data_IF_224552226288
#
_entry.id   IF_224552226288
#
_cell.length_a   1.000
_cell.length_b   1.000
_cell.length_c   1.000
_cell.angle_alpha   90.00
_cell.angle_beta   90.00
_cell.angle_gamma   90.00
#
_symmetry.space_group_name_H-M   'P 1'
#
loop_
_entity.id
_entity.type
_entity.pdbx_description
1 polymer ?
#
# COMPACT_ATOMS: atom_id res chain seq x y z
N UNK A 1 -14.14 -3.91 9.87
CA UNK A 1 -13.49 -2.96 10.26
C UNK A 1 -12.30 -3.55 9.70
N UNK A 2 -11.98 -2.34 8.79
CA UNK A 2 -10.46 -2.76 7.76
C UNK A 2 -9.86 -3.73 7.92
N UNK A 3 -9.49 -4.92 6.78
CA UNK A 3 -8.88 -4.26 5.32
C UNK A 3 -9.30 -5.50 4.44
N UNK A 4 -10.67 -5.32 4.00
CA UNK A 4 -11.02 -6.05 2.69
C UNK A 4 -11.90 -5.17 1.92
N UNK A 5 -11.24 -5.06 0.54
CA UNK A 5 -12.02 -3.84 -0.20
C UNK A 5 -11.61 -2.69 -0.32
N UNK A 6 -10.65 -2.34 0.85
CA UNK A 6 -10.49 -0.67 0.48
C UNK A 6 -10.10 -0.41 -1.08
N UNK A 7 -10.17 0.61 -1.74
CA UNK A 7 -9.64 0.54 -2.85
C UNK A 7 -8.80 1.60 -3.20
N UNK A 8 -7.64 0.32 -3.69
CA UNK A 8 -5.80 1.13 -3.58
C UNK A 8 -6.42 2.21 -4.56
N UNK A 9 -5.55 2.98 -5.60
CA UNK A 9 -5.01 4.07 -6.42
C UNK A 9 -3.46 2.91 -6.66
N UNK A 10 -3.21 2.90 -7.65
CA UNK A 10 -2.16 2.62 -8.28
C UNK A 10 -1.41 4.00 -8.94
N UNK A 11 0.11 4.04 -8.42
CA UNK A 11 0.51 5.17 -8.94
C UNK A 11 1.39 5.56 -10.09
N UNK A 12 1.55 6.23 -10.32
CA UNK A 12 2.72 6.16 -11.98
C UNK A 12 3.68 6.03 -11.57
N UNK A 13 4.25 6.47 -10.63
CA UNK A 13 5.80 6.13 -10.15
C UNK A 13 6.00 6.14 -8.55
N UNK A 14 6.50 5.11 -7.90
CA UNK A 14 6.92 4.63 -7.15
C UNK A 14 6.87 5.60 -6.26
N UNK A 15 6.38 6.64 -5.30
CA UNK A 15 6.40 7.55 -4.31
C UNK A 15 5.82 8.76 -4.83
N UNK A 16 4.97 8.97 -5.97
CA UNK A 16 4.51 9.81 -6.76
C UNK A 16 3.55 10.36 -5.22
N UNK A 17 2.58 9.91 -4.63
CA UNK A 17 1.61 10.26 -3.60
C UNK A 17 2.49 10.38 -2.16
N UNK A 18 3.48 10.27 -1.95
CA UNK A 18 3.85 11.01 -0.91
C UNK A 18 4.79 12.36 -1.59
N UNK A 19 5.73 12.26 -2.42
CA UNK A 19 5.78 13.23 -3.38
C UNK A 19 4.33 14.54 -3.10
N UNK A 20 3.55 13.87 -4.09
CA UNK A 20 2.55 14.95 -3.84
C UNK A 20 1.93 15.14 -2.66
N UNK A 21 2.08 14.33 -1.83
CA UNK A 21 1.66 14.99 -0.89
C UNK A 21 2.66 16.23 0.25
N UNK A 22 3.64 15.89 -0.06
CA UNK A 22 4.93 17.01 0.44
C UNK A 22 5.07 18.08 0.19
N UNK A 23 4.41 18.03 -1.22
CA UNK A 23 3.76 19.41 -2.02
C UNK A 23 2.90 20.33 -1.74
N UNK A 24 1.78 18.99 -1.65
CA UNK A 24 0.10 19.65 -0.81
C UNK A 24 0.18 20.16 0.61
N UNK A 25 1.29 19.69 1.10
CA UNK A 25 1.38 20.24 3.12
C UNK A 25 1.20 21.40 3.29
N UNK A 26 1.20 22.82 2.87
CA UNK A 26 1.51 23.77 2.88
C UNK A 26 0.24 24.54 2.46
N UNK A 27 -0.70 23.58 1.99
CA UNK A 27 -1.80 24.53 0.98
C UNK A 27 -3.22 23.72 2.48
N UNK A 28 -2.64 22.90 3.16
CA UNK A 28 -3.90 22.76 4.02
C UNK A 28 -4.29 23.41 5.07
N UNK A 29 -5.35 23.75 5.46
CA UNK A 29 -5.60 24.67 6.40
C UNK A 29 -6.51 23.65 7.51
N UNK A 30 -6.48 23.89 8.97
CA UNK A 30 -7.04 23.64 9.97
C UNK A 30 -6.49 22.42 10.75
N UNK A 31 -7.38 20.98 10.63
CA UNK A 31 -6.82 19.55 11.29
C UNK A 31 -5.68 19.00 10.20
N UNK A 32 -5.43 19.44 8.61
CA UNK A 32 -4.38 18.79 7.83
C UNK A 32 -5.31 17.79 7.02
N UNK A 33 -4.29 17.27 5.63
CA UNK A 33 -4.97 16.24 5.52
C UNK A 33 -5.02 15.12 6.03
N UNK A 34 -5.93 13.72 5.75
CA UNK A 34 -6.11 12.82 6.07
C UNK A 34 -5.05 12.33 6.05
N UNK A 35 -4.84 10.44 7.13
CA UNK A 35 -3.78 9.72 6.82
C UNK A 35 -3.21 9.28 5.74
N UNK A 36 -2.39 9.03 4.92
CA UNK A 36 -1.55 8.69 3.55
C UNK A 36 -0.92 6.84 3.81
N UNK A 37 -1.46 5.88 3.41
CA UNK A 37 -0.81 4.43 3.84
C UNK A 37 -0.82 4.87 1.97
N UNK A 38 1.16 4.32 1.80
CA UNK A 38 1.48 4.03 1.07
C UNK A 38 1.84 2.51 0.91
N UNK A 39 1.94 1.57 -0.15
CA UNK A 39 2.43 0.46 -0.47
C UNK A 39 3.56 0.26 -1.99
N UNK A 40 4.60 -0.09 -1.87
CA UNK A 40 5.23 -0.81 -2.85
C UNK A 40 5.00 -2.17 -3.02
N UNK A 41 4.53 -2.56 -4.20
CA UNK A 41 4.14 -4.16 -4.28
C UNK A 41 4.58 -4.53 -5.54
N UNK A 42 5.78 -5.84 -5.41
CA UNK A 42 6.59 -6.62 -6.20
C UNK A 42 5.88 -7.85 -7.11
N UNK A 43 5.17 -7.92 -8.32
CA UNK A 43 4.41 -8.99 -9.13
C UNK A 43 5.77 -9.99 -9.13
N UNK A 44 4.91 -11.03 -8.48
CA UNK A 44 5.95 -12.14 -8.51
C UNK A 44 5.30 -13.70 -9.66
N UNK A 45 5.31 -13.12 -10.90
CA UNK A 45 5.00 -14.62 -11.85
C UNK A 45 4.98 -15.94 -11.35
N UNK A 46 4.21 -17.22 -11.15
CA UNK A 46 4.34 -18.52 -11.08
C UNK A 46 5.44 -19.03 -11.51
N UNK A 47 5.18 -18.86 -13.08
CA UNK A 47 5.93 -19.69 -14.01
C UNK A 47 7.49 -18.84 -14.47
N UNK A 48 7.40 -17.72 -14.10
CA UNK A 48 8.79 -16.95 -14.15
C UNK A 48 10.07 -17.47 -13.55
N UNK A 49 11.20 -17.20 -13.86
CA UNK A 49 12.32 -16.90 -12.77
C UNK A 49 12.59 -16.12 -12.03
N UNK A 50 12.64 -16.01 -10.83
CA UNK A 50 12.46 -15.01 -9.51
C UNK A 50 13.70 -13.87 -10.33
N UNK A 51 14.66 -14.11 -11.12
CA UNK A 51 15.59 -13.46 -11.58
C UNK A 51 15.08 -12.26 -12.85
N UNK A 52 13.47 -13.04 -13.29
CA UNK A 52 12.98 -11.50 -14.40
C UNK A 52 12.08 -10.70 -13.42
N UNK A 53 12.42 -9.47 -13.17
CA UNK A 53 11.55 -9.42 -11.86
C UNK A 53 11.05 -8.38 -12.38
N UNK A 54 9.57 -8.11 -12.51
CA UNK A 54 8.61 -7.22 -12.75
C UNK A 54 9.04 -5.70 -12.02
N UNK A 55 9.22 -4.49 -13.05
CA UNK A 55 9.58 -3.04 -11.42
C UNK A 55 8.18 -3.11 -10.41
N UNK A 56 8.81 -2.57 -9.30
CA UNK A 56 7.96 -2.49 -8.25
C UNK A 56 7.15 -1.28 -8.78
N UNK A 57 5.51 -1.81 -8.05
CA UNK A 57 4.19 -0.84 -8.45
C UNK A 57 4.27 -0.54 -7.31
N UNK A 58 3.86 1.14 -7.24
CA UNK A 58 3.62 2.16 -5.99
C UNK A 58 1.92 2.01 -5.95
N UNK A 59 1.47 1.45 -4.60
CA UNK A 59 -0.24 1.92 -4.38
C UNK A 59 -0.16 2.70 -2.85
N UNK A 60 -1.14 3.46 -2.93
CA UNK A 60 -1.67 4.10 -2.20
C UNK A 60 -3.34 4.27 -1.93
N UNK A 61 -3.40 4.69 -0.74
CA UNK A 61 -4.97 5.13 -0.48
C UNK A 61 -4.79 5.79 1.45
N UNK A 62 -6.21 7.02 1.42
CA UNK A 62 -6.33 7.82 2.20
C UNK A 62 -6.76 6.99 3.29
N UNK A 63 -6.32 7.01 4.74
CA UNK A 63 -6.77 6.58 5.96
C UNK A 63 -7.31 7.41 6.98
N UNK A 64 -8.66 6.83 7.31
CA UNK A 64 -9.27 8.00 8.64
C UNK A 64 -9.67 7.21 9.98
N UNK A 65 -9.35 7.47 10.54
CA UNK A 65 -10.19 6.58 11.92
C UNK A 65 -9.50 5.66 12.11
N UNK A 66 -8.11 5.49 11.90
CA UNK A 66 -7.04 4.29 12.14
C UNK A 66 -6.56 4.83 13.65
N UNK A 67 -6.59 3.78 14.47
CA UNK A 67 -6.02 3.88 15.87
C UNK A 67 -4.36 3.95 15.80
N UNK A 68 -4.13 5.65 16.23
CA UNK A 68 -2.51 6.13 16.17
C UNK A 68 -2.37 5.92 17.51
N UNK A 69 -2.78 5.32 18.58
CA UNK A 69 -2.54 6.43 19.60
C UNK A 69 -1.29 5.11 20.13
N UNK A 70 -0.79 4.10 19.35
CA UNK A 70 0.45 3.77 20.12
C UNK A 70 1.20 2.96 18.42
N UNK A 71 2.44 3.02 18.28
CA UNK A 71 2.97 2.49 17.10
C UNK A 71 2.50 0.79 16.55
N UNK A 72 2.09 -0.13 18.01
CA UNK A 72 1.45 -1.70 17.78
C UNK A 72 0.42 -1.43 17.07
N UNK A 73 -0.43 -0.70 17.61
CA UNK A 73 -1.80 -0.38 16.56
C UNK A 73 -2.04 -0.10 15.11
N UNK A 74 -0.48 0.73 14.70
CA UNK A 74 -0.32 1.31 13.40
C UNK A 74 -0.01 -0.33 12.88
N UNK A 75 1.25 -0.92 13.43
CA UNK A 75 1.50 -2.08 13.05
C UNK A 75 0.65 -3.28 13.08
N UNK A 76 -0.24 -3.36 13.33
CA UNK A 76 -1.50 -4.38 13.68
C UNK A 76 -2.30 -3.97 12.40
N UNK A 77 -2.68 -2.88 11.94
CA UNK A 77 -3.47 -2.22 11.19
C UNK A 77 -2.67 -2.41 9.35
N UNK A 78 -1.15 -2.21 9.80
CA UNK A 78 -0.71 -2.95 8.48
C UNK A 78 -0.26 -3.94 8.41
N UNK A 79 -0.42 -4.97 8.92
CA UNK A 79 0.18 -6.17 9.23
C UNK A 79 -1.36 -7.28 8.92
N UNK A 80 -2.59 -6.61 9.39
CA UNK A 80 -4.37 -7.11 8.78
C UNK A 80 -4.18 -6.55 6.94
N UNK A 81 -3.50 -5.74 6.28
CA UNK A 81 -3.40 -5.16 5.05
C UNK A 81 -2.71 -6.35 4.55
N UNK A 82 -1.09 -6.24 4.78
CA UNK A 82 -0.31 -7.37 4.55
C UNK A 82 -0.58 -8.67 3.80
N UNK A 83 -1.89 -9.61 5.18
CA UNK A 83 -2.23 -10.71 5.07
C UNK A 83 -3.54 -10.37 3.74
N UNK A 84 -4.34 -9.26 3.81
CA UNK A 84 -5.53 -9.17 2.86
C UNK A 84 -5.03 -9.14 1.52
N UNK A 85 -3.53 -8.68 1.50
CA UNK A 85 -2.99 -8.77 0.10
C UNK A 85 -3.17 -10.26 -0.88
N UNK A 86 -2.67 -11.10 0.54
CA UNK A 86 -2.57 -12.71 -0.02
C UNK A 86 -3.55 -13.46 -0.70
N UNK A 87 -3.73 -12.88 -1.76
CA UNK A 87 -4.83 -14.01 -2.64
C UNK A 87 -4.68 -15.49 -2.68
N UNK A 88 -5.24 -16.25 -2.65
CA UNK A 88 -5.12 -17.69 -3.08
C UNK A 88 -4.93 -17.90 -4.79
N UNK A 89 -3.61 -18.23 -4.80
CA UNK A 89 -3.58 -18.59 -6.40
C UNK A 89 -4.39 -19.63 -7.08
N UNK A 90 -4.92 -19.35 -8.05
CA UNK A 90 -5.33 -20.00 -8.87
C UNK A 90 -4.17 -20.17 -10.10
N UNK A 91 -4.26 -21.17 -10.97
CA UNK A 91 -2.85 -22.19 -11.46
C UNK A 91 -2.27 -21.39 -12.30
N UNK A 92 -2.84 -19.77 -12.83
CA UNK A 92 -1.69 -19.30 -13.66
C UNK A 92 -1.72 -17.72 -13.41
N UNK A 93 -1.89 -17.53 -12.04
CA UNK A 93 -1.95 -16.27 -11.74
C UNK A 93 -0.55 -15.90 -11.07
N UNK A 94 0.40 -14.67 -10.98
CA UNK A 94 1.51 -14.56 -10.30
C UNK A 94 0.97 -13.87 -9.13
N UNK A 95 1.92 -13.42 -8.33
CA UNK A 95 1.25 -12.99 -6.53
C UNK A 95 1.88 -11.46 -6.50
N UNK A 96 1.10 -10.55 -5.97
CA UNK A 96 1.77 -9.30 -5.20
C UNK A 96 2.28 -9.28 -3.82
N UNK A 97 3.72 -9.55 -4.02
CA UNK A 97 4.30 -9.29 -2.48
C UNK A 97 4.57 -8.03 -2.19
N UNK A 98 3.65 -7.60 -0.78
CA UNK A 98 4.51 -6.02 -0.35
C UNK A 98 5.62 -6.00 0.36
N UNK A 99 6.82 -5.64 -0.75
CA UNK A 99 8.25 -5.09 0.07
C UNK A 99 8.55 -4.08 0.95
N UNK A 100 7.54 -3.05 1.29
CA UNK A 100 7.31 -2.11 1.87
C UNK A 100 6.26 -0.98 1.88
N UNK A 101 5.87 -1.23 3.33
CA UNK A 101 4.86 -0.42 3.47
C UNK A 101 4.99 0.78 4.92
#
# INVERSE_FOLDING_TARGET
DGVEGTPENKERAVGEAMTARAIALSYYQGLGPPDLCCLTKLFVRAWLPMETSVPPVGYYHWVVGADCSCPAAVSTYIDALVRAQRRPQWYASGEYKVTKA
#
